data_IF_899461353992
#
_entry.id   IF_899461353992
#
_cell.length_a   1.000
_cell.length_b   1.000
_cell.length_c   1.000
_cell.angle_alpha   90.00
_cell.angle_beta   90.00
_cell.angle_gamma   90.00
#
_symmetry.space_group_name_H-M   'P 1'
#
loop_
_entity.id
_entity.type
_entity.pdbx_description
1 polymer ?
#
# COMPACT_ATOMS: atom_id res chain seq x y z
N UNK A 1 8.70 14.57 0.80
CA UNK A 1 7.62 14.33 0.20
C UNK A 1 7.11 13.29 -0.36
N UNK A 2 6.46 13.17 -1.02
CA UNK A 2 5.64 11.97 -1.64
C UNK A 2 5.88 10.53 -1.33
N UNK A 3 7.45 10.53 -0.72
CA UNK A 3 7.21 8.91 -1.30
C UNK A 3 6.10 7.89 0.09
N UNK A 4 5.68 8.60 0.82
CA UNK A 4 4.94 8.21 1.56
C UNK A 4 3.76 7.14 0.81
N UNK A 5 3.14 7.86 -0.30
CA UNK A 5 1.88 7.82 -1.06
C UNK A 5 2.23 6.96 -1.93
N UNK A 6 3.86 6.33 -2.30
CA UNK A 6 4.54 5.27 -3.21
C UNK A 6 4.63 4.71 -2.28
N UNK A 7 4.66 4.36 -1.39
CA UNK A 7 5.42 3.09 -0.31
C UNK A 7 5.21 1.87 -0.96
N UNK A 8 3.64 1.69 -1.29
CA UNK A 8 3.13 0.19 -1.69
C UNK A 8 3.75 0.07 -3.23
N UNK A 9 3.71 0.75 -4.09
CA UNK A 9 4.46 1.19 -4.93
C UNK A 9 5.94 0.56 -5.16
N UNK A 10 6.45 1.16 -3.99
CA UNK A 10 8.08 0.78 -4.40
C UNK A 10 8.59 -0.44 -3.48
N UNK A 11 7.40 -1.47 -3.26
CA UNK A 11 8.17 -2.54 -2.09
C UNK A 11 7.40 -3.41 -3.75
N UNK A 12 7.03 -3.48 -4.77
CA UNK A 12 6.84 -3.96 -5.81
C UNK A 12 7.99 -4.19 -6.91
N UNK A 13 8.41 -5.44 -7.25
CA UNK A 13 9.19 -5.65 -8.46
C UNK A 13 8.65 -5.14 -9.75
N UNK A 14 9.59 -5.57 -10.91
CA UNK A 14 9.42 -5.14 -12.20
C UNK A 14 8.22 -5.71 -12.56
N UNK A 15 7.93 -7.40 -12.35
CA UNK A 15 6.79 -7.98 -12.83
C UNK A 15 5.77 -8.13 -11.97
N UNK A 16 5.74 -7.76 -10.42
CA UNK A 16 4.55 -7.16 -10.47
C UNK A 16 3.99 -5.60 -10.43
N UNK A 17 5.12 -4.93 -11.04
CA UNK A 17 4.49 -3.40 -11.62
C UNK A 17 3.54 -3.51 -13.01
N UNK A 18 4.27 -4.65 -13.90
CA UNK A 18 4.05 -5.22 -15.09
C UNK A 18 2.12 -5.87 -14.95
N UNK A 19 2.42 -6.71 -13.73
CA UNK A 19 1.21 -7.12 -13.47
C UNK A 19 0.20 -6.25 -13.38
N UNK A 20 0.35 -5.32 -12.72
CA UNK A 20 -0.83 -4.40 -12.30
C UNK A 20 -0.81 -3.32 -13.66
N UNK A 21 -0.24 -2.99 -14.39
CA UNK A 21 -0.26 -2.16 -15.80
C UNK A 21 -1.10 -3.06 -16.74
N UNK A 22 -0.90 -4.13 -17.22
CA UNK A 22 -2.07 -5.39 -17.62
C UNK A 22 -2.99 -5.65 -17.13
N UNK A 23 -3.43 -5.53 -16.02
CA UNK A 23 -4.48 -5.81 -15.13
C UNK A 23 -5.62 -4.24 -15.50
N UNK A 24 -4.99 -3.35 -15.56
CA UNK A 24 -5.71 -2.17 -15.77
C UNK A 24 -5.93 -2.13 -17.57
N UNK A 25 -5.01 -2.42 -18.42
CA UNK A 25 -5.02 -2.10 -19.31
C UNK A 25 -6.43 -3.64 -20.03
N UNK A 26 -6.32 -4.54 -19.64
CA UNK A 26 -7.14 -5.54 -19.44
C UNK A 26 -8.92 -5.30 -18.77
N UNK A 27 -8.79 -3.97 -18.39
CA UNK A 27 -10.16 -3.17 -17.39
C UNK A 27 -10.38 -4.47 -16.67
N UNK A 28 -9.80 -5.48 -15.79
CA UNK A 28 -9.67 -5.70 -14.55
C UNK A 28 -10.33 -7.01 -15.17
N UNK A 29 -9.69 -7.62 -16.39
CA UNK A 29 -10.40 -9.33 -16.56
C UNK A 29 -9.39 -9.89 -16.16
N UNK A 30 -9.34 -11.21 -15.21
CA UNK A 30 -8.66 -11.98 -15.03
C UNK A 30 -8.78 -12.74 -16.07
N UNK A 31 -9.55 -13.00 -16.67
CA UNK A 31 -9.72 -14.32 -17.63
C UNK A 31 -9.03 -14.20 -19.07
N UNK A 32 -9.33 -12.44 -19.52
CA UNK A 32 -8.02 -12.12 -20.27
C UNK A 32 -6.44 -12.33 -20.24
N UNK A 33 -6.18 -11.93 -18.88
CA UNK A 33 -4.77 -11.85 -18.41
C UNK A 33 -4.40 -13.24 -18.18
N UNK A 34 -5.22 -14.15 -18.17
CA UNK A 34 -4.81 -15.73 -18.13
C UNK A 34 -4.84 -15.90 -19.40
N UNK A 35 -5.01 -16.03 -20.57
CA UNK A 35 -5.49 -16.10 -21.99
C UNK A 35 -3.34 -15.40 -22.06
N UNK A 36 -3.34 -13.89 -22.02
CA UNK A 36 -2.31 -13.36 -22.23
C UNK A 36 -0.88 -13.82 -20.99
N UNK A 37 -1.04 -14.20 -20.14
CA UNK A 37 -0.08 -15.16 -19.55
C UNK A 37 0.42 -16.52 -19.91
N UNK A 38 -0.85 -16.81 -20.89
CA UNK A 38 -0.61 -18.13 -20.78
C UNK A 38 -0.85 -19.50 -19.54
N UNK A 39 -1.91 -18.79 -18.46
CA UNK A 39 -2.05 -19.76 -17.12
C UNK A 39 -2.80 -20.10 -17.15
N UNK A 40 -3.84 -20.89 -16.17
CA UNK A 40 -4.92 -20.89 -15.80
C UNK A 40 -5.68 -19.74 -14.93
N UNK A 41 -6.92 -19.24 -15.13
CA UNK A 41 -7.71 -18.81 -14.33
C UNK A 41 -6.77 -18.48 -13.15
N UNK A 42 -7.20 -19.91 -12.00
CA UNK A 42 -6.54 -19.95 -10.32
C UNK A 42 -5.14 -19.11 -10.25
N UNK A 43 -4.30 -19.49 -11.38
CA UNK A 43 -3.19 -18.94 -10.91
C UNK A 43 -2.94 -17.36 -11.40
N UNK A 44 -3.63 -16.86 -11.91
CA UNK A 44 -3.82 -15.32 -12.13
C UNK A 44 -4.56 -15.14 -10.91
N UNK A 45 -5.14 -15.35 -10.33
CA UNK A 45 -5.98 -15.26 -9.32
C UNK A 45 -5.38 -15.33 -7.77
N UNK A 46 -4.36 -15.58 -8.35
CA UNK A 46 -3.71 -16.16 -6.68
C UNK A 46 -2.98 -15.19 -7.06
N UNK A 47 -2.04 -14.83 -7.76
CA UNK A 47 -0.96 -13.68 -7.83
C UNK A 47 -1.39 -12.32 -8.16
N UNK A 48 -3.23 -12.14 -8.15
CA UNK A 48 -3.60 -10.85 -7.94
C UNK A 48 -3.85 -10.96 -6.28
N UNK A 49 -4.17 -12.00 -5.46
CA UNK A 49 -4.14 -12.02 -4.37
C UNK A 49 -3.33 -11.82 -3.39
N UNK A 50 -1.61 -12.46 -3.58
CA UNK A 50 -0.57 -11.85 -3.48
C UNK A 50 -0.09 -10.18 -3.34
N UNK A 51 -0.28 -9.95 -4.38
CA UNK A 51 -0.29 -8.35 -4.47
C UNK A 51 -1.41 -7.57 -3.62
N UNK A 52 -2.28 -8.13 -3.84
CA UNK A 52 -3.47 -7.41 -2.50
C UNK A 52 -2.56 -7.63 -1.27
N UNK A 53 -2.22 -8.47 -0.36
CA UNK A 53 -1.34 -8.75 0.50
C UNK A 53 -0.55 -8.15 0.50
N UNK A 54 0.30 -7.90 -0.08
CA UNK A 54 1.83 -7.06 -0.47
C UNK A 54 1.16 -5.83 0.38
N UNK A 55 -0.09 -5.33 -0.78
CA UNK A 55 -0.18 -3.67 -0.77
C UNK A 55 -1.07 -3.58 0.83
N UNK A 56 -1.56 -4.72 1.33
CA UNK A 56 -1.92 -4.42 3.16
C UNK A 56 -0.88 -4.10 3.91
N UNK A 57 0.20 -5.11 3.49
CA UNK A 57 1.43 -5.40 4.45
C UNK A 57 1.65 -3.65 4.45
N UNK A 58 2.14 -3.04 3.82
CA UNK A 58 2.36 -1.41 3.24
C UNK A 58 1.32 -0.57 4.32
N UNK A 59 -0.20 -0.62 4.33
CA UNK A 59 -0.65 -0.32 5.02
C UNK A 59 -0.31 -0.15 6.36
N UNK A 60 0.05 -1.52 7.07
CA UNK A 60 0.24 -1.97 8.38
C UNK A 60 1.56 -1.37 8.67
N UNK A 61 2.63 -0.91 7.38
CA UNK A 61 3.74 0.18 8.28
C UNK A 61 3.48 1.36 8.52
N UNK A 62 2.51 1.70 7.90
CA UNK A 62 1.98 3.12 7.66
C UNK A 62 0.84 2.84 9.17
N UNK A 63 0.49 2.35 10.05
CA UNK A 63 -0.20 2.22 11.28
C UNK A 63 0.58 2.24 12.50
N UNK A 64 2.32 1.28 11.95
CA UNK A 64 3.37 1.50 12.73
C UNK A 64 4.05 2.78 13.43
N UNK A 65 3.91 4.14 11.89
CA UNK A 65 4.37 5.14 12.52
C UNK A 65 3.05 5.69 13.47
N UNK A 66 1.78 5.29 13.46
CA UNK A 66 1.15 6.03 14.41
C UNK A 66 1.21 5.48 15.87
N UNK A 67 1.73 4.22 15.72
CA UNK A 67 2.03 3.73 17.01
C UNK A 67 3.13 4.23 17.45
N UNK A 68 4.39 3.85 16.63
CA UNK A 68 5.76 4.86 17.01
C UNK A 68 5.50 6.49 17.72
N UNK A 69 4.89 7.12 17.32
CA UNK A 69 4.47 8.26 17.94
C UNK A 69 3.64 8.76 19.06
N UNK A 70 2.79 7.71 18.89
CA UNK A 70 2.19 7.30 20.18
C UNK A 70 2.46 7.11 21.52
N UNK A 71 3.84 6.25 21.19
CA UNK A 71 4.58 5.58 22.32
C UNK A 71 5.71 6.70 22.84
N UNK A 72 6.11 7.42 21.76
CA UNK A 72 7.22 8.30 22.35
C UNK A 72 6.40 9.67 22.91
N UNK A 73 5.51 9.85 23.09
CA UNK A 73 4.52 10.47 23.76
C UNK A 73 4.03 10.04 24.73
N UNK A 74 4.12 8.95 25.33
CA UNK A 74 3.80 8.22 26.45
C UNK A 74 5.14 8.30 27.09
N UNK A 75 6.51 7.53 26.48
CA UNK A 75 7.52 7.95 27.21
C UNK A 75 7.80 9.13 27.50
N UNK A 76 7.30 10.37 26.91
CA UNK A 76 8.34 11.75 26.99
C UNK A 76 9.03 11.92 26.35
N UNK A 77 9.25 11.36 25.56
CA UNK A 77 10.40 12.09 24.35
C UNK A 77 9.33 13.13 23.46
N UNK A 78 8.45 13.22 23.38
CA UNK A 78 7.57 14.36 22.74
C UNK A 78 6.67 14.76 23.59
N UNK A 79 5.79 16.05 23.34
CA UNK A 79 4.36 16.85 23.79
C UNK A 79 3.21 15.57 23.01
N UNK A 80 2.26 15.74 23.91
CA UNK A 80 0.95 14.75 23.42
C UNK A 80 0.58 16.06 22.62
N UNK A 81 0.81 17.08 22.58
CA UNK A 81 0.44 17.87 21.59
C UNK A 81 1.33 17.72 20.17
N UNK A 82 2.00 17.73 20.67
CA UNK A 82 2.71 17.48 19.07
C UNK A 82 2.84 16.16 18.77
N UNK A 83 2.53 15.03 19.27
CA UNK A 83 2.31 13.89 18.55
C UNK A 83 0.72 13.53 18.32
N UNK A 84 0.10 14.95 18.44
CA UNK A 84 -1.36 14.88 17.85
C UNK A 84 -1.41 15.57 16.33
N UNK A 85 -0.35 16.93 16.42
CA UNK A 85 0.08 17.15 15.21
C UNK A 85 0.43 16.20 13.99
N UNK A 86 1.39 15.58 14.53
CA UNK A 86 2.20 14.65 13.71
C UNK A 86 1.29 13.62 13.25
N UNK A 87 0.03 13.36 14.23
CA UNK A 87 -0.78 11.79 13.84
C UNK A 87 -1.92 12.58 13.03
N UNK A 88 -2.06 13.46 12.61
CA UNK A 88 -3.02 13.76 12.43
C UNK A 88 -2.59 14.58 10.62
N UNK A 89 -1.48 15.26 10.62
CA UNK A 89 -0.35 15.18 9.03
C UNK A 89 -0.55 13.93 8.67
N UNK A 90 0.16 13.28 9.15
CA UNK A 90 -0.09 12.08 8.36
C UNK A 90 -1.50 10.97 7.70
N UNK A 91 -2.51 11.33 8.57
CA UNK A 91 -3.72 10.96 8.55
C UNK A 91 -4.16 11.47 7.32
N UNK A 92 -4.00 13.00 7.09
CA UNK A 92 -4.36 14.09 6.20
C UNK A 92 -3.62 13.59 5.08
N UNK A 93 -2.33 13.46 4.86
CA UNK A 93 -2.02 13.07 3.70
C UNK A 93 -2.22 11.47 2.90
N UNK A 94 -2.76 10.81 4.11
CA UNK A 94 -3.02 9.53 3.54
C UNK A 94 -4.57 9.76 2.97
N UNK A 95 -5.34 10.30 3.08
CA UNK A 95 -6.34 10.66 2.73
C UNK A 95 -6.74 11.55 1.57
N UNK A 96 -5.78 12.41 1.36
CA UNK A 96 -5.29 13.15 0.25
C UNK A 96 -5.06 12.16 -0.54
N UNK A 97 -4.44 11.12 -0.51
CA UNK A 97 -3.78 10.00 -1.68
C UNK A 97 -4.85 9.35 -2.30
N UNK A 98 -6.19 8.99 -1.73
CA UNK A 98 -7.00 8.61 -2.38
C UNK A 98 -7.90 9.78 -3.68
N UNK A 99 -7.73 10.59 -3.24
CA UNK A 99 -8.26 11.69 -3.94
C UNK A 99 -8.26 11.70 -5.03
#
# INVERSE_FOLDING_TARGET
MGNDKRKWIENLDDSEIDFIKRFILESGSLKEMATIYGVSYPTVRLRLDRLIEKIKLADKEDKSYVSLIKSMAIDGKITLDAAKILIEEYKKEGEEKWR
#
